data_IF_869930657113
#
_entry.id   IF_869930657113
#
_cell.length_a   1.000
_cell.length_b   1.000
_cell.length_c   1.000
_cell.angle_alpha   90.00
_cell.angle_beta   90.00
_cell.angle_gamma   90.00
#
_symmetry.space_group_name_H-M   'P 1'
#
loop_
_entity.id
_entity.type
_entity.pdbx_description
1 polymer ?
#
# COMPACT_ATOMS: atom_id res chain seq x y z
N UNK A 1 32.36 51.60 -26.71
CA UNK A 1 32.44 50.29 -25.87
C UNK A 1 31.69 50.62 -24.75
N UNK A 2 30.16 50.28 -24.40
CA UNK A 2 29.56 50.48 -23.86
C UNK A 2 28.35 49.03 -23.17
N UNK A 3 29.50 48.49 -22.23
CA UNK A 3 29.15 47.27 -21.83
C UNK A 3 27.13 47.10 -20.75
N UNK A 4 26.54 46.99 -21.16
CA UNK A 4 25.44 47.45 -20.05
C UNK A 4 25.80 46.81 -19.03
N UNK A 5 24.87 47.18 -17.81
CA UNK A 5 25.36 47.30 -16.07
C UNK A 5 24.79 46.06 -15.83
N UNK A 6 25.56 44.98 -15.73
CA UNK A 6 26.12 43.84 -14.38
C UNK A 6 25.06 43.61 -13.30
N UNK A 7 24.27 44.80 -12.88
CA UNK A 7 22.99 44.94 -11.80
C UNK A 7 22.10 44.42 -12.36
N UNK A 8 21.83 43.39 -12.42
CA UNK A 8 20.65 42.74 -12.83
C UNK A 8 20.15 40.93 -13.19
N UNK A 9 21.28 41.10 -13.84
CA UNK A 9 20.93 39.60 -14.60
C UNK A 9 21.71 38.42 -13.99
N UNK A 10 22.25 38.54 -13.05
CA UNK A 10 22.65 37.74 -12.06
C UNK A 10 21.28 37.68 -10.92
N UNK A 11 20.81 38.43 -10.42
CA UNK A 11 19.39 38.30 -9.43
C UNK A 11 18.03 37.97 -10.68
N UNK A 12 18.42 38.33 -11.28
CA UNK A 12 17.16 37.84 -12.48
C UNK A 12 17.40 36.26 -13.32
N UNK A 13 18.52 36.18 -12.86
CA UNK A 13 19.26 34.67 -12.93
C UNK A 13 18.86 33.62 -11.81
N UNK A 14 19.25 34.10 -10.70
CA UNK A 14 18.56 33.84 -9.66
C UNK A 14 17.53 33.34 -8.73
N UNK A 15 16.84 34.35 -9.40
CA UNK A 15 14.93 34.41 -9.40
C UNK A 15 14.73 33.06 -10.37
N UNK A 16 15.20 33.28 -11.03
CA UNK A 16 14.57 32.46 -12.72
C UNK A 16 15.12 30.78 -11.84
N UNK A 17 16.19 30.64 -11.40
CA UNK A 17 17.01 29.31 -10.53
C UNK A 17 15.76 28.97 -9.66
N UNK A 18 15.19 30.08 -8.99
CA UNK A 18 14.79 29.53 -7.63
C UNK A 18 13.31 28.94 -7.96
N UNK A 19 12.26 29.77 -9.03
CA UNK A 19 11.18 29.68 -9.58
C UNK A 19 11.06 28.07 -10.33
N UNK A 20 12.22 28.12 -10.41
CA UNK A 20 12.26 26.88 -11.28
C UNK A 20 12.89 25.68 -10.22
N UNK A 21 13.51 25.77 -9.80
CA UNK A 21 14.11 24.96 -8.58
C UNK A 21 12.69 24.58 -7.95
N UNK A 22 11.70 25.44 -7.18
CA UNK A 22 10.08 25.67 -6.44
C UNK A 22 9.11 25.22 -6.99
N UNK A 23 9.23 25.51 -8.49
CA UNK A 23 7.86 24.64 -9.62
C UNK A 23 8.47 23.26 -9.37
N UNK A 24 9.54 22.74 -9.98
CA UNK A 24 10.03 21.80 -9.78
C UNK A 24 9.65 20.74 -8.40
N UNK A 25 9.91 20.85 -7.73
CA UNK A 25 9.61 20.57 -5.90
C UNK A 25 8.21 20.52 -5.92
N UNK A 26 7.34 21.48 -6.17
CA UNK A 26 6.14 21.63 -5.94
C UNK A 26 5.78 20.24 -6.88
N UNK A 27 6.23 20.33 -8.12
CA UNK A 27 5.58 19.22 -9.18
C UNK A 27 6.00 17.72 -8.43
N UNK A 28 7.36 17.40 -7.84
CA UNK A 28 7.81 16.42 -7.23
C UNK A 28 6.57 16.04 -5.80
N UNK A 29 6.36 17.01 -5.35
CA UNK A 29 5.28 16.84 -3.87
C UNK A 29 3.95 16.56 -4.61
N UNK A 30 3.58 16.99 -6.14
CA UNK A 30 2.05 16.75 -6.54
C UNK A 30 2.46 15.18 -6.61
N UNK A 31 3.66 14.74 -7.57
CA UNK A 31 3.60 13.59 -8.05
C UNK A 31 3.93 12.35 -6.62
N UNK A 32 4.55 13.01 -5.34
CA UNK A 32 4.57 11.90 -4.60
C UNK A 32 2.83 11.58 -3.41
N UNK A 33 2.04 12.52 -3.99
CA UNK A 33 0.60 12.65 -3.47
C UNK A 33 -0.18 11.97 -4.41
N UNK A 34 0.08 12.35 -5.70
CA UNK A 34 -0.83 11.54 -6.55
C UNK A 34 -0.33 9.82 -7.22
N UNK A 35 1.01 9.54 -7.05
CA UNK A 35 1.58 8.46 -7.83
C UNK A 35 1.74 7.30 -6.88
N UNK A 36 2.03 7.47 -5.47
CA UNK A 36 2.43 6.49 -4.66
C UNK A 36 1.38 5.83 -3.92
N UNK A 37 1.43 4.94 -4.02
CA UNK A 37 0.25 3.72 -2.91
C UNK A 37 1.21 2.74 -2.56
N UNK A 38 1.30 2.54 -1.24
CA UNK A 38 2.03 1.83 -0.55
C UNK A 38 2.12 0.24 -0.89
N UNK A 39 0.91 -0.17 -1.56
CA UNK A 39 0.51 -1.44 -2.32
C UNK A 39 0.81 -2.39 -1.25
N UNK A 40 2.00 -3.21 -1.44
CA UNK A 40 2.82 -4.58 -0.59
C UNK A 40 3.82 -4.39 -0.02
N UNK A 41 4.63 -2.85 -0.25
CA UNK A 41 5.55 -2.76 0.56
C UNK A 41 5.44 -2.65 2.18
N UNK A 42 6.65 -2.88 2.56
CA UNK A 42 6.78 -2.92 4.06
C UNK A 42 6.66 -1.53 4.57
N UNK A 43 5.65 -0.77 5.12
CA UNK A 43 6.17 0.79 5.47
C UNK A 43 7.51 1.45 5.82
N UNK A 44 8.43 0.59 6.31
CA UNK A 44 9.97 1.68 6.38
C UNK A 44 9.96 1.86 5.07
N UNK A 45 9.77 0.95 4.19
CA UNK A 45 10.28 1.15 2.65
C UNK A 45 9.61 2.03 1.87
N UNK A 46 8.48 2.48 2.32
CA UNK A 46 7.84 3.09 1.79
C UNK A 46 8.19 4.53 2.20
N UNK A 47 8.31 4.47 3.37
CA UNK A 47 8.78 6.01 3.61
C UNK A 47 10.76 6.41 3.26
N UNK A 48 11.20 5.76 3.27
CA UNK A 48 12.37 5.89 2.65
C UNK A 48 12.00 6.32 0.91
N UNK A 49 10.97 5.64 0.59
CA UNK A 49 10.91 6.14 -1.27
C UNK A 49 10.49 7.34 -0.97
N UNK A 50 9.68 7.40 0.24
CA UNK A 50 8.95 9.30 0.16
C UNK A 50 10.15 10.40 0.24
N UNK A 51 11.47 9.81 1.46
CA UNK A 51 12.40 10.44 1.44
C UNK A 51 13.35 10.93 0.33
N UNK A 52 13.66 9.84 -0.37
CA UNK A 52 14.57 9.66 -2.02
C UNK A 52 13.42 10.81 -2.86
N UNK A 53 12.47 10.35 -2.95
CA UNK A 53 11.84 11.38 -3.86
C UNK A 53 11.26 12.69 -3.47
N UNK A 54 11.46 13.17 -2.17
CA UNK A 54 11.19 14.45 -1.58
C UNK A 54 12.51 15.43 -1.49
N UNK A 55 12.24 16.48 -2.10
CA UNK A 55 13.72 17.32 -2.09
C UNK A 55 14.19 17.47 -0.60
N UNK A 56 15.49 17.52 -0.62
CA UNK A 56 16.24 17.64 1.20
C UNK A 56 15.78 18.75 1.79
N UNK A 57 15.16 19.90 1.22
CA UNK A 57 14.44 20.98 1.67
C UNK A 57 13.33 20.84 2.57
N UNK A 58 12.85 19.58 2.11
CA UNK A 58 11.22 19.38 2.28
C UNK A 58 11.17 18.64 4.44
N UNK A 59 10.71 19.12 5.20
CA UNK A 59 10.57 18.79 6.21
C UNK A 59 9.95 17.89 6.56
N UNK A 60 11.23 16.41 7.64
CA UNK A 60 10.71 15.21 7.91
C UNK A 60 9.38 14.81 8.21
N UNK A 61 8.49 15.61 9.62
CA UNK A 61 7.22 16.40 9.25
C UNK A 61 6.28 15.86 8.64
N UNK A 62 6.52 16.71 7.39
CA UNK A 62 5.74 16.78 5.96
C UNK A 62 5.89 15.41 5.54
N UNK A 63 6.56 14.31 5.40
CA UNK A 63 7.01 13.31 4.74
C UNK A 63 6.50 12.14 5.96
N UNK A 64 6.45 12.80 6.76
CA UNK A 64 5.74 11.43 8.13
C UNK A 64 4.07 11.39 7.68
N UNK A 65 3.59 12.85 7.81
CA UNK A 65 2.43 13.14 7.91
C UNK A 65 1.68 12.21 6.47
N UNK A 66 2.55 12.55 5.24
CA UNK A 66 2.47 11.78 3.89
C UNK A 66 1.90 10.75 4.11
N UNK A 67 2.91 10.25 4.18
CA UNK A 67 3.09 8.67 4.90
C UNK A 67 2.32 7.87 5.40
N UNK A 68 2.09 8.66 6.72
CA UNK A 68 0.72 8.22 7.77
C UNK A 68 -0.85 7.96 6.97
N UNK A 69 -1.24 9.28 6.54
CA UNK A 69 -2.38 9.21 5.47
C UNK A 69 -2.31 8.47 4.47
N UNK A 70 -1.11 7.86 3.78
CA UNK A 70 -1.07 6.69 3.04
C UNK A 70 -0.82 5.15 2.59
N UNK A 71 -0.91 4.97 4.73
CA UNK A 71 -1.03 3.82 4.94
C UNK A 71 -2.40 3.04 4.63
N UNK A 72 -2.61 2.14 4.69
CA UNK A 72 -3.54 0.90 4.78
C UNK A 72 -4.21 1.61 5.95
N UNK A 73 -5.78 1.08 5.77
CA UNK A 73 -6.73 2.01 7.31
C UNK A 73 -6.52 1.03 8.44
N UNK A 74 -6.01 -0.25 7.91
CA UNK A 74 -5.81 -1.30 9.45
C UNK A 74 -4.40 -0.68 10.20
N UNK A 75 -3.32 -0.41 9.48
CA UNK A 75 -1.75 0.12 9.89
C UNK A 75 -2.39 1.12 10.28
N UNK A 76 -3.15 1.91 10.10
CA UNK A 76 -3.48 3.31 10.47
C UNK A 76 -3.82 3.38 11.94
N UNK A 77 -5.19 2.66 11.86
CA UNK A 77 -5.63 2.32 13.54
C UNK A 77 -4.78 2.08 14.19
N UNK A 78 -3.70 1.33 14.13
CA UNK A 78 -3.10 0.60 15.61
C UNK A 78 -1.84 1.96 15.16
N UNK A 79 -1.56 1.97 14.34
CA UNK A 79 -0.43 2.98 14.29
C UNK A 79 -0.65 4.66 15.22
N UNK A 80 -2.06 4.90 15.05
CA UNK A 80 -2.80 6.22 15.49
C UNK A 80 -3.14 5.76 17.51
N UNK A 81 -3.19 4.31 17.35
CA UNK A 81 -2.92 4.42 19.62
C UNK A 81 -1.62 4.21 19.79
N UNK A 82 -0.38 4.53 19.14
CA UNK A 82 0.79 4.53 19.08
C UNK A 82 1.29 6.03 19.19
N UNK A 83 1.84 6.24 20.38
CA UNK A 83 2.42 8.08 20.09
C UNK A 83 4.03 7.96 20.52
N UNK A 84 4.68 7.71 19.35
CA UNK A 84 6.24 7.62 19.44
C UNK A 84 6.63 8.75 19.17
N UNK A 85 7.60 9.63 19.50
CA UNK A 85 7.68 10.82 18.80
C UNK A 85 8.79 10.79 18.09
N UNK A 86 9.89 9.28 17.93
CA UNK A 86 10.52 8.61 17.10
C UNK A 86 10.13 7.94 16.07
N UNK A 87 10.33 8.81 14.50
CA UNK A 87 10.12 8.08 13.16
C UNK A 87 10.59 6.58 13.07
N UNK A 88 12.23 6.67 14.00
CA UNK A 88 12.94 5.28 13.56
C UNK A 88 11.94 4.59 13.91
N UNK A 89 11.25 4.46 15.67
CA UNK A 89 10.32 3.35 16.13
C UNK A 89 8.94 3.44 15.12
N UNK A 90 8.63 4.17 14.85
CA UNK A 90 7.18 4.32 14.68
C UNK A 90 7.45 3.43 13.07
N UNK A 91 8.37 3.46 12.28
CA UNK A 91 8.26 3.04 11.06
C UNK A 91 8.40 1.39 11.70
N UNK A 92 9.10 1.04 12.75
CA UNK A 92 9.57 -0.38 13.39
C UNK A 92 8.69 -1.00 13.64
N UNK A 93 7.54 -0.63 14.59
CA UNK A 93 6.03 -0.55 14.53
C UNK A 93 5.29 -0.69 13.02
N UNK A 94 5.45 0.15 12.72
CA UNK A 94 4.51 0.06 11.25
C UNK A 94 4.93 -1.43 10.65
N UNK A 95 5.94 -1.80 10.32
CA UNK A 95 6.43 -2.83 10.04
C UNK A 95 6.32 -4.28 10.66
N UNK A 96 6.16 -4.34 11.66
CA UNK A 96 5.33 -5.15 12.55
C UNK A 96 4.09 -5.23 12.58
N UNK A 97 3.10 -4.03 12.54
CA UNK A 97 1.97 -4.33 12.12
C UNK A 97 1.84 -4.37 10.48
N UNK A 98 2.19 -4.67 9.71
CA UNK A 98 2.25 -5.27 8.57
C UNK A 98 2.16 -6.43 8.31
N UNK A 99 3.80 -6.92 8.60
CA UNK A 99 4.02 -8.20 9.43
C UNK A 99 2.53 -9.26 9.53
N UNK A 100 1.88 -9.16 10.75
CA UNK A 100 1.00 -9.51 11.59
C UNK A 100 -0.57 -9.47 10.50
N UNK A 101 -0.54 -8.39 9.79
CA UNK A 101 -1.38 -8.51 8.94
C UNK A 101 -1.59 -9.22 7.87
N UNK A 102 -0.52 -9.52 7.05
CA UNK A 102 -0.12 -10.36 6.06
C UNK A 102 -0.14 -12.00 6.46
N UNK A 103 0.19 -12.37 7.68
CA UNK A 103 -0.09 -13.43 8.18
C UNK A 103 -1.61 -13.61 8.30
N UNK A 104 -2.14 -12.58 9.02
CA UNK A 104 -3.97 -12.67 8.90
C UNK A 104 -4.71 -13.23 7.52
N UNK A 105 -4.16 -12.52 6.70
CA UNK A 105 -4.15 -12.29 5.42
C UNK A 105 -4.42 -13.77 4.25
N UNK A 106 -3.17 -14.70 5.06
CA UNK A 106 -2.74 -15.76 4.31
C UNK A 106 -3.68 -16.91 5.16
N UNK A 107 -3.35 -16.78 6.72
CA UNK A 107 -4.76 -17.90 7.10
C UNK A 107 -6.51 -17.41 6.83
N UNK A 108 -6.83 -16.58 6.58
CA UNK A 108 -8.11 -16.24 6.26
C UNK A 108 -7.99 -17.06 4.90
N UNK A 109 -7.12 -16.87 4.00
CA UNK A 109 -7.03 -17.30 2.43
C UNK A 109 -7.36 -18.77 2.62
N UNK A 110 -6.35 -19.57 3.47
CA UNK A 110 -6.35 -21.17 3.38
C UNK A 110 -7.45 -21.62 3.77
N UNK A 111 -8.32 -20.61 5.20
CA UNK A 111 -9.41 -21.37 5.02
C UNK A 111 -10.49 -21.26 3.61
N UNK A 112 -10.59 -20.43 3.63
CA UNK A 112 -11.67 -20.21 2.35
C UNK A 112 -10.61 -21.49 1.07
N UNK A 113 -9.50 -21.92 0.77
CA UNK A 113 -8.68 -22.29 -0.11
C UNK A 113 -8.96 -23.93 0.19
N UNK A 114 -9.42 -23.82 1.78
CA UNK A 114 -10.15 -25.40 2.46
C UNK A 114 -11.64 -25.16 1.97
N UNK A 115 -12.48 -24.27 2.12
CA UNK A 115 -14.12 -24.23 1.48
C UNK A 115 -14.26 -24.27 0.39
N UNK A 116 -13.22 -24.03 -0.90
CA UNK A 116 -13.35 -23.93 -2.29
C UNK A 116 -12.86 -25.84 -2.40
N UNK A 117 -14.19 -26.52 -2.75
CA UNK A 117 -14.03 -27.88 -3.34
C UNK A 117 -12.74 -28.17 -3.82
N UNK A 118 -11.69 -29.06 -4.11
CA UNK A 118 -11.04 -29.07 -5.38
C UNK A 118 -11.68 -29.83 -6.19
N UNK A 119 -11.54 -29.37 -7.36
CA UNK A 119 -12.61 -29.82 -8.47
C UNK A 119 -11.24 -31.06 -9.21
N UNK A 120 -11.09 -31.56 -8.30
CA UNK A 120 -10.33 -32.88 -8.50
C UNK A 120 -10.99 -34.56 -8.04
N UNK A 121 -12.17 -34.17 -7.26
CA UNK A 121 -12.88 -35.14 -6.73
C UNK A 121 -14.30 -35.61 -7.32
N UNK A 122 -14.59 -35.54 -8.72
CA UNK A 122 -15.52 -36.10 -9.67
C UNK A 122 -15.76 -37.37 -9.53
N UNK A 123 -14.83 -37.98 -9.30
CA UNK A 123 -14.59 -39.65 -8.91
C UNK A 123 -15.66 -40.06 -7.56
N UNK A 124 -16.06 -39.19 -6.71
CA UNK A 124 -16.27 -40.00 -4.64
C UNK A 124 -17.44 -39.86 -5.02
N UNK A 125 -18.31 -39.23 -5.60
CA UNK A 125 -20.09 -38.96 -5.70
C UNK A 125 -21.02 -39.78 -6.57
N UNK A 126 -20.28 -40.41 -7.38
CA UNK A 126 -21.01 -41.06 -8.50
C UNK A 126 -21.51 -42.39 -7.24
N UNK A 127 -20.97 -43.11 -6.57
CA UNK A 127 -21.81 -44.16 -6.19
C UNK A 127 -23.07 -43.80 -4.79
N UNK A 128 -22.78 -42.42 -4.23
CA UNK A 128 -24.07 -41.93 -3.83
C UNK A 128 -25.13 -41.32 -4.56
N UNK A 129 -24.75 -40.81 -5.76
CA UNK A 129 -25.78 -40.51 -6.78
C UNK A 129 -26.33 -41.86 -7.44
N UNK A 130 -25.84 -43.19 -7.53
CA UNK A 130 -26.69 -44.18 -8.29
C UNK A 130 -27.32 -44.57 -6.84
N UNK A 131 -26.76 -44.90 -5.21
CA UNK A 131 -27.90 -44.90 -4.50
C UNK A 131 -29.03 -44.13 -4.20
N UNK A 132 -29.22 -42.51 -4.12
CA UNK A 132 -30.19 -42.03 -4.76
C UNK A 132 -31.44 -42.54 -5.55
N UNK A 133 -30.24 -42.92 -6.93
CA UNK A 133 -32.15 -42.91 -7.93
C UNK A 133 -32.28 -44.40 -7.67
N UNK A 134 -31.47 -45.49 -7.34
CA UNK A 134 -32.06 -46.56 -7.17
C UNK A 134 -33.45 -46.85 -5.80
N UNK A 135 -33.30 -45.88 -5.15
CA UNK A 135 -33.98 -45.60 -3.28
C UNK A 135 -35.66 -44.60 -4.42
N UNK A 136 -35.20 -44.42 -5.13
CA UNK A 136 -36.39 -43.09 -5.51
C UNK A 136 -37.04 -43.65 -6.70
N UNK A 137 -36.54 -45.24 -6.97
CA UNK A 137 -37.14 -45.65 -8.18
C UNK A 137 -37.53 -46.87 -7.20
N UNK A 138 -37.37 -47.87 -6.00
CA UNK A 138 -37.96 -48.72 -5.31
C UNK A 138 -39.41 -47.98 -4.40
N UNK A 139 -39.21 -46.46 -4.32
CA UNK A 139 -40.50 -46.06 -4.04
C UNK A 139 -41.58 -45.82 -4.95
N UNK A 140 -41.04 -45.38 -6.11
CA UNK A 140 -41.84 -45.68 -7.02
C UNK A 140 -42.79 -47.32 -7.68
N UNK A 141 -42.17 -47.82 -7.20
CA UNK A 141 -42.90 -49.63 -7.58
C UNK A 141 -43.83 -49.65 -5.91
N UNK A 142 -43.73 -48.79 -5.17
CA UNK A 142 -44.94 -49.54 -3.82
C UNK A 142 -45.98 -48.78 -4.09
N UNK A 143 -46.48 -47.82 -4.93
CA UNK A 143 -46.92 -47.19 -5.23
C UNK A 143 -47.99 -47.87 -6.19
#
# INVERSE_FOLDING_TARGET
MTNPPDIGRYEKLKHALIRKLSDTDATRIKKLVESEEMGDRKPSQFYQHLKKLSSPATPDDFTLTLWRNRLPARIRRVLAAVDDSDPERLLRQADLIAEEFTEDFQRTARVTAVMDPPAQNAGVYEPMAAAINVLSEQISQLQ
#
